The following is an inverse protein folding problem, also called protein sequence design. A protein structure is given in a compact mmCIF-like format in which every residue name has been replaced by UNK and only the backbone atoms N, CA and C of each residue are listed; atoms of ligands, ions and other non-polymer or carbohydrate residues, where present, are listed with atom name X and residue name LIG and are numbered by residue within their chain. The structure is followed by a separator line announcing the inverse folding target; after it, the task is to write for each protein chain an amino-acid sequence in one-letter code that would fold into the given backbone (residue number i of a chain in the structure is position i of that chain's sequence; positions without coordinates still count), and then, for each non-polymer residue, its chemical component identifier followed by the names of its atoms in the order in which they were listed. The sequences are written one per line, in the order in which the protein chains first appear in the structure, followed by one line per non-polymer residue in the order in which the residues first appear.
data_IF_871953065450
#
_entry.id   IF_871953065450
#
_cell.length_a   1.000
_cell.length_b   1.000
_cell.length_c   1.000
_cell.angle_alpha   90.00
_cell.angle_beta   90.00
_cell.angle_gamma   90.00
#
_symmetry.space_group_name_H-M   'P 1'
#
loop_
_entity.id
_entity.type
_entity.pdbx_description
1 polymer ?
#
# COMPACT_ATOMS: atom_id res chain seq x y z
N UNK A 1 7.99 -17.14 -22.05
CA UNK A 1 7.18 -17.64 -21.15
C UNK A 1 7.47 -16.38 -19.77
N UNK A 2 5.90 -15.26 -20.14
CA UNK A 2 5.77 -14.22 -19.16
C UNK A 2 5.01 -14.96 -17.77
N UNK A 3 5.73 -14.58 -16.69
CA UNK A 3 4.89 -14.74 -15.47
C UNK A 3 4.45 -13.80 -14.81
N UNK A 4 3.26 -13.28 -14.18
CA UNK A 4 3.00 -12.24 -13.90
C UNK A 4 2.37 -12.46 -12.38
N UNK A 5 3.32 -12.19 -11.42
CA UNK A 5 2.84 -11.70 -10.13
C UNK A 5 1.98 -10.69 -9.61
N UNK A 6 0.64 -11.33 -8.94
CA UNK A 6 -0.51 -10.15 -8.76
C UNK A 6 -0.62 -10.69 -6.71
N UNK A 7 -1.09 -9.33 -6.48
CA UNK A 7 -1.28 -9.71 -5.23
C UNK A 7 -2.82 -9.88 -5.03
N UNK A 8 -3.07 -10.79 -4.06
CA UNK A 8 -4.57 -11.12 -3.17
C UNK A 8 -4.63 -9.91 -2.26
N UNK A 9 -5.59 -8.78 -2.31
CA UNK A 9 -6.31 -7.67 -1.97
C UNK A 9 -6.46 -8.12 -0.38
N UNK A 10 -5.61 -7.58 0.38
CA UNK A 10 -5.72 -8.14 2.13
C UNK A 10 -7.68 -7.41 2.50
N UNK A 11 -7.71 -8.00 3.61
CA UNK A 11 -8.57 -7.48 4.30
C UNK A 11 -8.44 -6.67 4.59
N UNK A 12 -9.19 -5.28 5.47
CA UNK A 12 -8.81 -4.30 5.95
C UNK A 12 -9.99 -3.92 6.77
N UNK A 13 -9.59 -2.65 8.15
CA UNK A 13 -11.15 -2.58 8.63
C UNK A 13 -12.48 -1.56 7.86
N UNK A 14 -11.94 -1.20 6.64
CA UNK A 14 -12.37 -0.23 5.20
C UNK A 14 -12.70 -1.45 4.38
N UNK A 15 -12.28 -2.23 3.94
CA UNK A 15 -12.38 -3.74 2.80
C UNK A 15 -12.06 -4.74 3.11
N UNK A 16 -13.72 -5.72 2.15
CA UNK A 16 -12.91 -6.98 2.70
C UNK A 16 -13.00 -7.66 1.56
N UNK A 17 -12.28 -8.34 0.38
CA UNK A 17 -11.95 -9.25 -0.45
C UNK A 17 -13.33 -10.10 -0.50
N UNK A 18 -14.54 -10.15 -1.68
CA UNK A 18 -15.40 -10.77 -1.83
C UNK A 18 -15.60 -12.08 -2.66
N UNK A 19 -14.86 -11.22 -3.64
CA UNK A 19 -14.53 -12.24 -5.03
C UNK A 19 -13.52 -11.15 -6.05
N UNK A 20 -12.54 -12.37 -6.90
CA UNK A 20 -11.41 -12.45 -7.32
C UNK A 20 -11.76 -12.82 -8.99
N UNK A 21 -11.65 -12.23 -9.65
CA UNK A 21 -12.18 -12.59 -11.34
C UNK A 21 -10.27 -12.35 -12.28
N UNK A 22 -9.72 -13.92 -12.76
CA UNK A 22 -8.74 -13.65 -13.24
C UNK A 22 -9.29 -13.80 -15.15
N UNK A 23 -8.07 -13.44 -16.04
CA UNK A 23 -8.43 -13.48 -17.22
C UNK A 23 -8.70 -14.99 -17.23
N UNK A 24 -10.01 -15.58 -18.23
CA UNK A 24 -10.23 -16.99 -18.19
C UNK A 24 -9.32 -17.20 -19.52
N UNK A 25 -8.86 -18.33 -19.03
CA UNK A 25 -8.49 -19.24 -18.05
C UNK A 25 -7.34 -19.87 -18.09
N UNK A 26 -6.54 -18.47 -17.56
CA UNK A 26 -5.21 -19.11 -17.16
C UNK A 26 -5.47 -19.44 -15.66
N UNK A 27 -4.03 -20.77 -15.84
CA UNK A 27 -3.55 -20.96 -14.73
C UNK A 27 -2.79 -20.65 -13.68
N UNK A 28 -3.27 -20.52 -12.68
CA UNK A 28 -2.75 -19.57 -11.57
C UNK A 28 -2.32 -20.79 -10.09
N UNK A 29 -0.80 -20.29 -9.58
CA UNK A 29 -0.58 -20.99 -8.26
C UNK A 29 -1.17 -19.58 -7.57
N UNK A 30 -1.11 -20.06 -6.03
CA UNK A 30 -1.46 -19.16 -4.95
C UNK A 30 0.69 -19.14 -4.52
N UNK A 31 1.40 -17.98 -3.92
CA UNK A 31 2.29 -17.60 -3.71
C UNK A 31 2.43 -16.86 -2.28
N UNK A 32 3.16 -17.29 -1.20
CA UNK A 32 3.01 -16.42 0.18
C UNK A 32 4.62 -15.81 0.31
N UNK A 33 3.79 -14.97 0.64
CA UNK A 33 4.62 -13.32 0.98
C UNK A 33 5.66 -14.41 2.65
N UNK A 34 7.21 -13.86 2.54
CA UNK A 34 7.52 -15.07 3.62
C UNK A 34 7.20 -14.62 5.28
N UNK A 35 7.14 -13.48 5.48
CA UNK A 35 6.81 -12.96 6.54
C UNK A 35 5.55 -12.96 7.10
N UNK A 36 4.82 -12.25 6.52
CA UNK A 36 3.69 -11.74 6.53
C UNK A 36 2.86 -12.74 6.29
N UNK A 37 2.78 -14.02 5.68
CA UNK A 37 1.64 -14.86 4.99
C UNK A 37 0.97 -14.67 3.83
N UNK A 38 1.49 -13.08 3.74
CA UNK A 38 0.21 -12.33 2.59
C UNK A 38 0.60 -13.16 0.96
N UNK A 39 -0.87 -13.34 0.77
CA UNK A 39 -0.84 -14.43 -0.71
C UNK A 39 -0.53 -13.36 -1.86
N UNK A 40 -0.49 -14.05 -2.71
CA UNK A 40 -0.26 -13.19 -4.59
C UNK A 40 -0.61 -14.48 -5.20
N UNK A 41 -1.37 -13.65 -6.28
CA UNK A 41 -1.32 -14.89 -7.70
C UNK A 41 -0.41 -14.64 -8.57
N UNK A 42 0.40 -16.22 -8.90
CA UNK A 42 1.05 -16.39 -9.90
C UNK A 42 0.61 -16.91 -10.99
N UNK A 43 0.73 -15.74 -12.38
CA UNK A 43 0.02 -16.58 -13.69
C UNK A 43 1.62 -16.79 -14.40
N UNK A 44 1.35 -17.94 -14.83
CA UNK A 44 2.48 -18.42 -15.98
C UNK A 44 1.24 -18.83 -17.42
N UNK A 45 2.58 -17.88 -18.50
CA UNK A 45 1.60 -18.25 -19.61
C UNK A 45 2.01 -17.56 -21.24
N UNK A 46 1.40 -17.19 -22.51
CA UNK A 46 2.32 -16.54 -23.57
C UNK A 46 1.07 -14.84 -23.19
N UNK A 47 1.65 -14.16 -22.18
CA UNK A 47 0.80 -12.95 -23.07
C UNK A 47 0.47 -12.09 -23.89
N UNK A 48 0.13 -12.25 -24.77
CA UNK A 48 -0.04 -11.03 -26.30
C UNK A 48 -0.76 -10.16 -26.11
N UNK A 49 -1.83 -10.07 -25.18
CA UNK A 49 -2.68 -9.22 -24.94
C UNK A 49 -2.90 -8.58 -23.50
N UNK A 50 -3.86 -7.45 -23.30
CA UNK A 50 -4.14 -6.90 -21.95
C UNK A 50 -4.76 -8.19 -20.94
N UNK A 51 -4.20 -8.11 -19.87
CA UNK A 51 -4.73 -8.73 -19.14
C UNK A 51 -5.57 -8.09 -18.27
N UNK A 52 -7.09 -8.44 -18.21
CA UNK A 52 -8.03 -7.57 -16.82
C UNK A 52 -8.33 -8.38 -15.62
N UNK A 53 -8.25 -7.65 -14.95
CA UNK A 53 -8.53 -8.43 -13.10
C UNK A 53 -9.20 -7.58 -12.73
N UNK A 54 -10.78 -7.95 -12.25
CA UNK A 54 -11.51 -8.07 -11.38
C UNK A 54 -11.61 -8.26 -9.70
N UNK A 55 -11.56 -7.33 -9.12
CA UNK A 55 -11.97 -7.47 -7.71
C UNK A 55 -13.09 -7.02 -7.18
N UNK A 56 -13.56 -7.46 -6.00
CA UNK A 56 -15.11 -7.73 -6.06
C UNK A 56 -14.66 -7.03 -3.88
N UNK A 57 -15.18 -5.64 -3.37
CA UNK A 57 -14.67 -5.36 -2.26
C UNK A 57 -16.10 -5.22 -1.69
N UNK A 58 -16.13 -5.78 -0.33
CA UNK A 58 -17.46 -5.27 0.41
C UNK A 58 -16.69 -4.25 1.49
N UNK A 59 -17.98 -3.54 2.42
CA UNK A 59 -17.09 -2.87 3.37
C UNK A 59 -16.88 -3.75 4.19
N UNK A 60 -15.45 -2.82 4.65
CA UNK A 60 -15.13 -3.81 5.78
C UNK A 60 -15.75 -4.04 6.97
N UNK A 61 -15.44 -5.55 7.38
CA UNK A 61 -16.31 -6.50 8.74
C UNK A 61 -15.12 -6.28 9.91
N UNK A 62 -14.05 -5.68 9.99
CA UNK A 62 -12.61 -5.47 10.74
C UNK A 62 -12.22 -6.70 11.09
N UNK A 63 -12.32 -8.06 10.22
CA UNK A 63 -12.03 -9.11 10.56
C UNK A 63 -10.28 -9.39 9.71
N UNK A 64 -9.51 -9.40 10.08
CA UNK A 64 -8.16 -9.92 9.23
C UNK A 64 -7.88 -10.99 9.90
N UNK A 65 -7.62 -11.29 7.92
CA UNK A 65 -6.86 -12.60 8.05
C UNK A 65 -5.74 -13.15 8.04
N UNK A 66 -4.84 -11.95 7.99
CA UNK A 66 -3.13 -12.12 8.13
C UNK A 66 -2.68 -10.79 8.62
N UNK A 67 -1.46 -10.80 9.16
CA UNK A 67 -1.11 -9.79 10.48
C UNK A 67 -0.21 -9.33 9.60
N UNK A 68 -1.59 -7.73 9.19
CA UNK A 68 -1.13 -6.65 8.35
C UNK A 68 0.26 -5.55 9.49
N UNK A 69 0.22 -6.05 10.94
CA UNK A 69 1.17 -5.74 11.64
C UNK A 69 2.03 -6.38 11.38
N UNK A 70 2.86 -7.55 10.54
CA UNK A 70 3.91 -8.07 10.99
C UNK A 70 5.12 -7.17 10.76
N UNK A 71 6.19 -7.92 11.52
CA UNK A 71 7.53 -6.61 11.56
C UNK A 71 8.58 -7.16 10.70
N UNK A 72 7.92 -6.41 9.21
CA UNK A 72 9.41 -6.54 8.06
C UNK A 72 10.60 -6.31 8.84
N UNK A 73 11.54 -7.38 9.03
CA UNK A 73 12.47 -6.71 9.17
C UNK A 73 13.75 -6.66 7.90
N UNK A 74 13.65 -5.64 7.65
CA UNK A 74 14.55 -5.29 5.81
C UNK A 74 14.76 -3.75 5.65
N UNK A 75 15.46 -3.47 4.69
CA UNK A 75 16.24 -2.47 4.37
C UNK A 75 15.44 -1.13 4.44
N UNK A 76 14.31 -1.51 4.07
CA UNK A 76 12.50 -0.58 4.06
C UNK A 76 12.46 -0.32 5.34
N UNK A 77 12.40 -0.73 6.29
CA UNK A 77 11.95 -0.46 7.51
C UNK A 77 12.90 -0.63 8.56
N UNK A 78 14.55 -0.75 8.69
CA UNK A 78 15.24 -0.08 9.92
C UNK A 78 15.27 1.19 9.62
N UNK A 79 15.48 1.54 10.42
CA UNK A 79 15.73 2.83 11.08
C UNK A 79 17.34 3.39 10.25
N UNK A 80 17.48 4.61 9.74
CA UNK A 80 18.74 4.97 8.92
C UNK A 80 19.74 5.98 10.21
N UNK A 81 20.58 5.94 10.51
CA UNK A 81 21.51 6.96 11.29
C UNK A 81 21.08 8.49 11.43
N UNK A 82 20.65 8.97 10.79
CA UNK A 82 19.91 10.42 10.39
C UNK A 82 18.30 10.31 11.10
N UNK A 83 17.47 9.40 10.71
CA UNK A 83 16.37 8.97 11.24
C UNK A 83 16.83 8.84 13.08
N UNK A 84 17.44 8.20 13.16
CA UNK A 84 17.49 8.13 15.00
C UNK A 84 17.72 9.01 15.64
N UNK A 85 18.99 10.13 14.49
CA UNK A 85 18.72 11.68 15.37
C UNK A 85 17.83 12.37 15.12
N UNK A 86 16.95 12.44 14.04
CA UNK A 86 15.38 13.15 13.99
C UNK A 86 14.71 12.67 14.92
N UNK A 87 14.67 11.35 15.37
CA UNK A 87 13.56 10.63 16.53
C UNK A 87 14.57 11.06 17.86
N UNK A 88 15.57 11.54 18.11
CA UNK A 88 16.15 11.95 19.24
C UNK A 88 15.79 13.54 19.54
N UNK A 89 15.91 14.23 18.14
CA UNK A 89 15.90 15.84 18.66
C UNK A 89 13.91 15.82 19.02
N UNK A 90 13.07 14.76 18.01
CA UNK A 90 11.66 14.53 17.99
C UNK A 90 10.79 14.05 19.39
N UNK A 91 12.11 13.74 20.10
CA UNK A 91 11.87 12.99 21.44
C UNK A 91 10.83 13.20 22.47
N UNK A 92 10.09 14.60 22.66
CA UNK A 92 8.94 15.04 23.49
C UNK A 92 8.21 14.40 22.76
N UNK A 93 7.63 14.84 21.24
CA UNK A 93 6.37 14.31 20.50
C UNK A 93 6.68 12.66 19.87
N UNK A 94 7.80 11.90 20.14
CA UNK A 94 7.75 10.50 20.41
C UNK A 94 7.78 9.78 21.36
N UNK A 95 7.76 10.44 22.72
CA UNK A 95 8.07 9.75 24.13
C UNK A 95 6.88 8.99 24.11
N UNK A 96 7.20 7.89 25.49
CA UNK A 96 6.21 7.03 25.95
C UNK A 96 4.73 8.72 26.43
N UNK A 97 3.48 8.59 26.23
CA UNK A 97 2.57 9.24 26.84
C UNK A 97 1.64 10.12 25.63
N UNK A 98 2.89 10.57 24.23
CA UNK A 98 2.29 11.20 23.03
C UNK A 98 1.61 10.35 22.57
N UNK A 99 0.62 10.84 21.60
CA UNK A 99 -0.12 9.77 20.34
C UNK A 99 0.39 10.11 19.18
N UNK A 100 -0.10 9.16 18.61
CA UNK A 100 0.74 8.90 16.97
C UNK A 100 0.20 9.97 16.31
N UNK A 101 -0.65 11.03 16.46
CA UNK A 101 -0.84 12.33 15.60
C UNK A 101 0.46 13.24 15.89
N UNK A 102 1.18 13.39 17.14
CA UNK A 102 2.63 13.84 17.35
C UNK A 102 3.68 13.48 16.41
N UNK A 103 3.80 12.41 16.40
CA UNK A 103 4.88 11.46 15.29
C UNK A 103 4.55 11.96 14.43
N UNK A 104 3.50 11.73 13.56
CA UNK A 104 2.84 11.77 11.79
C UNK A 104 2.87 13.26 11.97
N UNK A 105 2.54 14.21 12.85
CA UNK A 105 2.84 16.25 12.61
C UNK A 105 4.11 15.48 12.66
N UNK A 106 5.35 15.77 13.35
CA UNK A 106 6.51 15.37 13.25
C UNK A 106 7.40 15.17 11.81
N UNK A 107 6.78 14.16 11.24
CA UNK A 107 7.38 13.66 10.12
C UNK A 107 6.93 14.32 9.37
N UNK A 108 5.07 14.29 9.30
CA UNK A 108 4.77 15.77 7.86
C UNK A 108 5.88 16.82 7.86
N UNK A 109 6.27 18.14 8.70
CA UNK A 109 6.84 18.70 8.93
C UNK A 109 8.02 18.92 8.19
N UNK A 110 8.67 17.35 7.70
CA UNK A 110 10.28 17.02 7.44
C UNK A 110 9.86 16.85 5.90
N UNK A 111 8.66 17.28 5.33
CA UNK A 111 8.46 16.63 3.44
C UNK A 111 7.60 18.13 3.13
N UNK A 112 8.35 17.92 1.70
CA UNK A 112 7.01 18.33 1.03
C UNK A 112 6.95 17.63 0.00
N UNK A 113 5.80 17.37 -0.53
CA UNK A 113 5.47 16.53 -1.50
C UNK A 113 6.15 17.02 -2.78
N UNK A 114 6.51 15.78 -3.35
CA UNK A 114 7.42 16.11 -4.92
C UNK A 114 7.96 14.69 -5.60
N UNK A 115 8.68 14.65 -6.35
CA UNK A 115 9.47 13.75 -6.91
C UNK A 115 10.26 12.70 -5.76
N UNK A 116 10.48 11.56 -7.10
CA UNK A 116 10.44 10.18 -6.16
C UNK A 116 12.23 10.08 -5.44
N UNK A 117 12.26 9.56 -3.98
CA UNK A 117 13.53 9.38 -3.79
C UNK A 117 14.47 8.42 -4.72
N UNK A 118 15.29 8.82 -5.75
CA UNK A 118 16.12 7.67 -6.34
C UNK A 118 16.73 6.50 -5.74
N UNK A 119 16.74 6.46 -4.54
CA UNK A 119 17.15 5.43 -3.74
C UNK A 119 15.86 5.00 -3.21
N UNK A 120 14.77 4.02 -3.92
CA UNK A 120 13.75 2.99 -3.47
C UNK A 120 13.46 2.37 -2.08
N UNK A 121 15.36 2.10 -2.24
CA UNK A 121 15.66 1.00 -1.54
C UNK A 121 16.01 1.04 0.17
N UNK A 122 15.83 2.35 0.26
CA UNK A 122 16.08 2.75 1.70
C UNK A 122 14.86 3.94 2.40
N UNK A 123 14.60 3.44 3.86
CA UNK A 123 14.23 5.10 3.92
C UNK A 123 14.69 6.07 3.71
N UNK A 124 14.04 7.09 3.59
CA UNK A 124 14.33 8.25 3.14
C UNK A 124 15.43 9.35 4.05
N UNK A 125 16.31 9.54 4.16
CA UNK A 125 17.20 10.57 4.77
C UNK A 125 16.57 11.98 5.67
N UNK A 126 17.13 12.36 6.80
CA UNK A 126 16.28 13.43 7.35
C UNK A 126 17.09 14.65 7.26
N UNK A 127 17.98 14.68 6.30
CA UNK A 127 19.07 16.37 6.01
C UNK A 127 17.45 17.20 5.59
N UNK A 128 16.98 17.90 7.05
CA UNK A 128 16.07 19.11 7.01
C UNK A 128 14.88 18.93 5.82
N UNK A 129 13.73 19.46 4.92
CA UNK A 129 12.50 19.32 4.86
C UNK A 129 13.39 18.88 3.58
N UNK A 130 12.70 17.96 2.83
CA UNK A 130 12.74 17.17 1.93
C UNK A 130 11.66 17.35 0.56
N UNK A 131 12.05 17.01 -0.20
CA UNK A 131 10.65 16.12 -1.37
C UNK A 131 10.85 14.84 -1.22
N UNK A 132 10.09 14.37 -1.17
CA UNK A 132 9.12 12.78 -1.53
C UNK A 132 7.91 13.04 -2.03
N UNK A 133 7.52 11.38 -2.46
CA UNK A 133 6.37 10.89 -2.91
C UNK A 133 5.82 10.31 -1.42
N UNK A 134 4.75 9.40 -2.09
CA UNK A 134 3.64 8.62 -0.76
C UNK A 134 4.83 8.05 -0.34
N UNK A 135 5.61 7.20 -0.94
CA UNK A 135 6.49 5.67 -0.54
C UNK A 135 7.57 6.30 0.03
N UNK A 136 8.45 7.62 0.04
CA UNK A 136 9.42 7.44 0.63
C UNK A 136 8.71 8.30 2.09
N UNK A 137 7.86 9.22 2.04
CA UNK A 137 6.95 10.09 2.90
C UNK A 137 6.39 8.66 4.20
N UNK A 138 5.46 8.08 3.34
CA UNK A 138 5.34 7.16 4.39
C UNK A 138 6.10 6.12 4.73
N UNK A 139 6.69 5.54 3.65
CA UNK A 139 8.71 4.61 4.37
C UNK A 139 9.19 5.31 6.00
N UNK A 140 9.42 6.46 5.58
CA UNK A 140 10.25 7.24 7.16
C UNK A 140 9.16 7.15 8.01
N UNK A 141 7.47 7.59 7.90
CA UNK A 141 6.44 7.06 9.17
C UNK A 141 6.51 6.10 10.01
N UNK A 142 6.41 5.11 9.15
CA UNK A 142 6.45 3.85 9.47
C UNK A 142 7.83 3.11 10.00
N UNK A 143 9.04 3.78 9.76
CA UNK A 143 10.21 3.84 10.57
C UNK A 143 9.92 4.17 11.75
N UNK A 144 9.76 5.48 11.93
CA UNK A 144 9.86 6.61 13.12
C UNK A 144 8.54 6.21 14.00
N UNK A 145 7.41 5.40 13.73
CA UNK A 145 6.09 4.96 14.47
C UNK A 145 6.37 3.76 15.40
N UNK A 146 7.34 2.49 14.46
CA UNK A 146 7.86 1.54 14.99
C UNK A 146 8.95 1.65 15.84
N UNK A 147 9.95 2.90 15.79
CA UNK A 147 10.76 2.76 16.36
C UNK A 147 10.38 4.18 18.21
N UNK A 148 9.24 4.37 17.91
CA UNK A 148 8.70 4.67 18.68
C UNK A 148 7.68 3.55 19.15
N UNK A 149 7.77 2.33 19.01
CA UNK A 149 7.19 1.58 19.81
C UNK A 149 6.10 0.99 19.63
N UNK A 150 5.10 1.78 18.58
CA UNK A 150 3.69 1.73 17.62
C UNK A 150 3.65 0.63 16.86
N UNK A 151 2.97 0.13 17.15
CA UNK A 151 1.77 -1.50 15.78
C UNK A 151 1.55 -0.24 14.82
N UNK A 152 2.63 -0.31 13.72
CA UNK A 152 1.96 0.38 12.91
C UNK A 152 2.14 -0.66 11.37
N UNK A 153 1.18 -0.27 9.97
CA UNK A 153 1.84 -1.64 9.08
C UNK A 153 1.55 -0.20 7.71
N UNK A 154 2.37 -0.43 6.62
CA UNK A 154 2.32 0.47 5.57
C UNK A 154 1.30 -0.71 4.40
N UNK A 155 0.25 0.15 4.06
CA UNK A 155 -0.59 -0.03 3.19
C UNK A 155 -0.16 0.58 1.82
N UNK A 156 -0.14 -0.57 0.75
CA UNK A 156 -0.17 0.05 -1.05
C UNK A 156 -1.18 -0.35 -1.51
N UNK A 157 -1.71 0.44 -2.40
CA UNK A 157 -2.48 0.45 -3.71
C UNK A 157 -2.94 1.35 -4.21
N UNK A 158 -4.42 1.70 -4.18
CA UNK A 158 -4.55 2.83 -5.20
C UNK A 158 -5.49 3.75 -4.62
N UNK A 159 -5.56 4.88 -5.36
CA UNK A 159 -6.39 5.70 -4.91
C UNK A 159 -7.66 6.11 -5.85
N UNK A 160 -8.69 6.61 -5.84
CA UNK A 160 -9.65 6.64 -6.98
C UNK A 160 -10.15 7.53 -6.61
N UNK A 161 -10.46 8.43 -7.63
CA UNK A 161 -10.21 10.13 -7.77
C UNK A 161 -11.94 9.93 -8.11
N UNK A 162 -12.51 10.74 -7.15
CA UNK A 162 -14.38 10.66 -7.49
C UNK A 162 -14.61 11.33 -8.84
N UNK A 163 -13.70 12.45 -8.66
CA UNK A 163 -14.25 13.90 -9.78
C UNK A 163 -13.78 13.28 -11.23
N UNK A 164 -13.31 12.19 -10.79
CA UNK A 164 -12.49 11.49 -12.46
C UNK A 164 -13.93 11.07 -12.79
N UNK A 165 -14.14 10.93 -14.66
CA UNK A 165 -15.01 10.07 -15.53
C UNK A 165 -14.68 8.13 -14.61
N UNK A 166 -15.40 7.69 -14.50
CA UNK A 166 -15.44 6.24 -14.13
C UNK A 166 -14.07 5.80 -12.97
N UNK A 167 -13.73 7.01 -12.24
CA UNK A 167 -12.90 6.90 -10.52
C UNK A 167 -11.90 5.93 -11.56
N UNK A 168 -10.64 6.21 -12.03
CA UNK A 168 -9.70 5.78 -12.63
C UNK A 168 -8.61 6.28 -11.53
N UNK A 169 -7.69 5.10 -11.66
CA UNK A 169 -6.84 5.51 -11.03
C UNK A 169 -5.30 5.30 -11.93
N UNK A 170 -4.63 6.24 -12.18
CA UNK A 170 -3.11 5.88 -12.73
C UNK A 170 -1.97 5.68 -12.18
N UNK A 171 -1.86 5.80 -11.00
CA UNK A 171 -0.68 6.02 -10.06
C UNK A 171 -1.62 5.02 -8.85
N UNK A 172 -0.02 4.06 -8.37
CA UNK A 172 -0.41 3.76 -6.99
C UNK A 172 -0.19 4.57 -5.81
N UNK A 173 -0.77 4.92 -4.83
CA UNK A 173 -0.76 5.20 -3.56
C UNK A 173 -0.48 3.99 -2.35
N UNK A 174 -0.15 5.04 -1.30
CA UNK A 174 -0.10 4.59 -0.03
C UNK A 174 0.11 5.21 0.97
N UNK A 175 -0.68 4.85 2.19
CA UNK A 175 -0.92 5.08 3.46
C UNK A 175 -0.23 4.17 4.61
N UNK A 176 -0.17 5.01 5.84
CA UNK A 176 -0.28 3.85 7.23
C UNK A 176 -1.35 4.26 8.01
N UNK A 177 -1.09 2.51 8.44
CA UNK A 177 -2.56 2.36 9.47
C UNK A 177 -1.76 2.40 10.93
N UNK A 178 -2.18 2.51 11.71
CA UNK A 178 -1.44 2.64 13.47
C UNK A 178 -2.74 1.92 14.12
N UNK A 179 -2.47 1.03 15.13
CA UNK A 179 -3.59 0.21 16.12
C UNK A 179 -3.31 0.88 17.91
N UNK A 180 -3.85 1.51 18.20
CA UNK A 180 -3.61 1.25 19.51
C UNK A 180 -5.14 1.22 20.56
N UNK A 181 -4.36 0.93 21.31
CA UNK A 181 -5.79 0.08 22.31
C UNK A 181 -7.02 -0.05 21.44
N UNK A 182 -6.36 -1.27 20.55
CA UNK A 182 -7.40 -1.63 19.45
C UNK A 182 -8.39 -1.12 18.62
N UNK A 183 -8.54 0.64 18.74
CA UNK A 183 -8.77 1.38 17.55
C UNK A 183 -7.29 1.78 16.38
N UNK A 184 -7.72 1.44 15.31
CA UNK A 184 -6.79 1.57 13.57
C UNK A 184 -7.08 2.69 13.51
N UNK A 185 -6.57 3.41 13.25
CA UNK A 185 -6.44 4.60 12.71
C UNK A 185 -5.39 4.95 11.09
N UNK A 186 -6.40 5.36 10.32
CA UNK A 186 -5.47 5.85 8.95
C UNK A 186 -4.69 7.35 9.14
N UNK A 187 -3.36 6.89 8.64
CA UNK A 187 -2.96 8.32 8.03
C UNK A 187 -2.44 8.29 7.04
N UNK A 188 -3.43 9.41 6.06
CA UNK A 188 -2.68 9.62 4.53
C UNK A 188 -1.59 11.36 4.70
N UNK A 189 -0.45 10.97 5.15
CA UNK A 189 0.13 12.35 4.81
C UNK A 189 0.83 12.36 3.91
N UNK A 190 0.32 12.06 2.62
CA UNK A 190 1.42 12.55 1.07
C UNK A 190 -0.45 13.37 0.64
N UNK A 191 -1.10 12.43 0.98
CA UNK A 191 -3.03 13.53 0.29
C UNK A 191 -2.87 14.45 1.10
N UNK A 192 -2.01 15.04 2.76
CA UNK A 192 -2.39 15.99 3.08
C UNK A 192 -1.14 17.04 3.24
N UNK A 193 -0.17 16.64 2.07
CA UNK A 193 0.62 17.72 1.94
C UNK A 193 0.01 18.11 0.62
N UNK A 194 -0.60 17.10 -0.60
CA UNK A 194 -0.86 17.81 -1.87
C UNK A 194 -2.21 18.48 -1.37
N UNK A 195 -2.52 18.74 -0.08
CA UNK A 195 -4.04 19.02 -0.10
C UNK A 195 -3.43 20.41 0.54
N UNK A 196 -2.28 20.74 0.98
CA UNK A 196 -1.50 21.99 1.92
C UNK A 196 -2.21 22.01 3.03
N UNK A 197 -2.92 20.81 3.44
CA UNK A 197 -3.16 20.64 5.38
C UNK A 197 -1.81 20.76 5.97
N UNK A 198 -1.76 21.59 7.26
CA UNK A 198 -0.88 21.96 8.07
C UNK A 198 -0.38 20.87 8.99
N UNK A 199 -1.66 20.15 8.99
CA UNK A 199 -1.40 18.53 10.07
C UNK A 199 -2.34 18.11 9.32
N UNK A 200 -1.63 16.09 9.60
CA UNK A 200 -2.58 15.05 9.26
C UNK A 200 -3.46 14.86 10.01
N UNK A 201 -4.51 14.05 9.78
CA UNK A 201 -5.68 13.98 10.54
C UNK A 201 -5.98 12.65 10.32
N UNK A 202 -6.19 11.44 12.00
CA UNK A 202 -6.61 10.55 11.42
C UNK A 202 -7.60 9.93 11.00
N UNK A 203 -7.57 8.56 10.28
CA UNK A 203 -8.77 8.55 9.38
C UNK A 203 -9.04 9.20 7.91
N UNK A 204 -8.80 10.80 7.97
CA UNK A 204 -9.00 11.38 7.19
C UNK A 204 -8.23 11.06 5.50
N UNK A 205 -9.33 10.98 4.64
CA UNK A 205 -8.66 10.63 2.91
C UNK A 205 -8.90 12.14 2.41
N UNK A 206 -7.56 13.07 3.10
CA UNK A 206 -8.10 14.76 2.57
C UNK A 206 -8.25 14.81 1.24
N UNK A 207 -7.87 14.55 -0.14
CA UNK A 207 -8.29 14.51 -1.72
C UNK A 207 -9.50 13.72 -1.90
N UNK A 208 -10.44 13.17 -1.14
CA UNK A 208 -11.54 12.24 -0.87
C UNK A 208 -11.29 11.33 -1.84
N UNK A 209 -12.07 10.11 -2.59
CA UNK A 209 -12.20 9.36 -3.48
C UNK A 209 -12.40 8.21 -2.35
N UNK A 210 -11.64 6.88 -2.78
CA UNK A 210 -11.72 5.84 -2.47
C UNK A 210 -10.06 5.28 -2.42
N UNK A 211 -9.69 5.09 -1.44
CA UNK A 211 -8.18 4.10 -1.34
C UNK A 211 -8.69 2.64 -1.27
N UNK A 212 -8.16 2.17 -2.30
CA UNK A 212 -8.04 0.29 -2.04
C UNK A 212 -7.00 -0.33 -2.19
N UNK A 213 -6.57 -1.39 -0.81
CA UNK A 213 -5.34 -1.48 -0.41
C UNK A 213 -5.17 -2.69 -1.47
N UNK A 214 -4.35 -3.24 -1.95
CA UNK A 214 -3.57 -4.25 -2.44
C UNK A 214 -2.51 -5.52 -1.90
N UNK A 215 -2.04 -4.51 -1.01
CA UNK A 215 -1.00 -5.61 -0.52
C UNK A 215 -0.94 -4.55 1.30
N UNK A 216 0.05 -4.76 1.86
CA UNK A 216 0.92 -4.55 3.56
C UNK A 216 2.25 -5.19 3.32
N UNK A 217 2.84 -3.80 4.14
CA UNK A 217 4.37 -4.29 4.57
C UNK A 217 5.21 -3.47 3.23
N UNK A 218 6.64 -3.18 3.47
CA UNK A 218 7.59 -3.21 3.03
C UNK A 218 8.48 -4.17 2.62
N UNK A 219 9.08 -4.13 1.24
CA UNK A 219 9.94 -5.08 0.85
C UNK A 219 9.45 -6.87 1.11
N UNK A 220 8.42 -7.01 0.27
CA UNK A 220 7.46 -8.17 0.53
C UNK A 220 8.77 -8.83 -0.63
N UNK A 221 8.85 -10.37 0.02
CA UNK A 221 9.39 -11.37 -0.56
C UNK A 221 8.25 -12.67 -0.80
N UNK A 222 8.33 -13.31 -2.05
CA UNK A 222 7.63 -13.97 -2.49
C UNK A 222 8.14 -15.52 -2.39
N UNK A 223 7.69 -16.69 -1.84
CA UNK A 223 8.43 -17.77 -2.45
C UNK A 223 8.06 -18.58 -2.98
N UNK A 224 8.24 -19.42 -4.36
CA UNK A 224 7.97 -20.56 -5.21
C UNK A 224 8.39 -21.41 -5.24
N UNK A 225 7.89 -22.75 -6.12
CA UNK A 225 8.88 -24.03 -5.64
C UNK A 225 9.76 -24.22 -6.27
N UNK A 226 10.19 -22.73 -6.96
CA UNK A 226 11.32 -23.02 -7.89
C UNK A 226 12.59 -21.92 -7.04
N UNK A 227 12.04 -20.99 -6.79
CA UNK A 227 12.82 -19.78 -6.13
C UNK A 227 12.67 -19.16 -5.15
N UNK A 228 13.36 -18.43 -4.55
CA UNK A 228 12.98 -17.25 -3.69
C UNK A 228 12.78 -15.65 -4.96
N UNK A 229 11.62 -15.13 -4.45
CA UNK A 229 11.49 -13.99 -5.62
C UNK A 229 12.16 -12.49 -5.30
N UNK A 230 12.96 -11.91 -6.12
CA UNK A 230 13.21 -10.70 -5.36
C UNK A 230 12.60 -9.94 -4.78
N UNK A 231 12.94 -8.88 -3.79
CA UNK A 231 12.31 -8.13 -2.56
C UNK A 231 11.06 -7.12 -3.86
N UNK A 232 9.98 -6.98 -2.84
CA UNK A 232 9.01 -6.17 -3.71
C UNK A 232 8.96 -4.73 -2.67
N UNK A 233 9.24 -3.37 -3.48
CA UNK A 233 9.35 -2.90 -2.38
C UNK A 233 8.37 -1.94 -1.64
N UNK A 234 7.28 -2.34 -2.42
CA UNK A 234 5.91 -1.88 -2.54
C UNK A 234 5.26 -2.73 -3.41
N UNK A 235 3.78 -3.25 -3.59
CA UNK A 235 3.29 -4.15 -4.34
C UNK A 235 1.49 -3.62 -4.04
N UNK A 236 1.50 -2.90 -5.58
CA UNK A 236 -0.51 -2.13 -5.40
C UNK A 236 -0.48 -2.65 -6.79
N UNK A 237 0.08 -3.29 -7.51
CA UNK A 237 0.38 -3.00 -9.09
C UNK A 237 0.52 -4.22 -9.66
N UNK A 238 0.16 -5.21 -10.86
CA UNK A 238 0.97 -6.67 -11.20
C UNK A 238 2.53 -6.16 -11.53
N UNK A 239 3.66 -7.71 -11.40
CA UNK A 239 5.04 -7.54 -11.55
C UNK A 239 5.01 -8.68 -12.69
N UNK A 240 5.70 -8.00 -13.86
CA UNK A 240 6.56 -9.50 -14.73
C UNK A 240 7.24 -9.86 -14.06
N UNK A 241 7.78 -11.22 -14.19
CA UNK A 241 8.50 -12.20 -13.59
C UNK A 241 9.14 -12.37 -14.94
N UNK A 242 10.67 -11.43 -15.46
CA UNK A 242 11.14 -11.76 -16.38
C UNK A 242 12.09 -12.89 -16.72
N UNK A 243 12.90 -13.26 -17.46
CA UNK A 243 13.56 -14.41 -17.86
C UNK A 243 15.01 -14.00 -16.91
N UNK A 244 15.23 -12.97 -16.31
CA UNK A 244 16.86 -13.06 -15.65
C UNK A 244 16.61 -12.16 -14.35
N UNK A 245 14.79 -12.95 -13.93
CA UNK A 245 14.31 -13.03 -12.52
C UNK A 245 14.31 -11.42 -12.20
N UNK A 246 14.20 -10.33 -12.67
CA UNK A 246 13.96 -9.05 -12.65
C UNK A 246 11.91 -9.29 -12.38
N UNK A 247 11.87 -7.96 -11.79
CA UNK A 247 10.22 -8.31 -11.60
C UNK A 247 9.49 -6.51 -11.39
N UNK A 248 10.15 -6.17 -12.75
CA UNK A 248 9.47 -4.65 -12.92
C UNK A 248 7.83 -4.59 -12.76
N UNK A 249 7.28 -3.29 -12.43
CA UNK A 249 6.08 -3.11 -12.85
C UNK A 249 5.33 -3.00 -13.88
N UNK A 250 4.07 -3.81 -14.10
CA UNK A 250 3.30 -3.81 -15.55
C UNK A 250 2.90 -2.18 -15.53
N UNK A 251 2.66 -1.86 -16.44
CA UNK A 251 2.08 -1.12 -17.19
C UNK A 251 0.15 -1.07 -16.39
N UNK A 252 -0.53 -0.07 -15.78
CA UNK A 252 -1.45 -0.94 -15.15
C UNK A 252 -2.60 0.34 -15.26
N UNK A 253 -4.00 0.61 -15.64
CA UNK A 253 -5.22 1.30 -15.76
C UNK A 253 -5.43 0.94 -14.56
N UNK A 254 -6.58 1.26 -13.84
CA UNK A 254 -7.31 0.74 -12.87
C UNK A 254 -8.67 1.78 -12.86
N UNK A 255 -9.76 0.65 -12.60
CA UNK A 255 -11.27 1.76 -13.21
C UNK A 255 -11.82 1.06 -12.00
N UNK A 256 -12.37 1.84 -10.52
CA UNK A 256 -13.87 1.28 -9.95
C UNK A 256 -15.10 1.48 -10.25
N UNK A 257 -16.03 0.47 -10.56
CA UNK A 257 -16.92 0.62 -11.00
C UNK A 257 -18.00 0.06 -9.51
N UNK A 258 -18.78 1.08 -9.41
CA UNK A 258 -19.97 0.85 -8.14
C UNK A 258 -21.19 -0.07 -9.01
N UNK A 259 -21.65 -1.21 -8.87
CA UNK A 259 -22.85 -1.16 -8.74
C UNK A 259 -23.65 -0.18 -8.57
N UNK A 260 -24.91 -0.59 -9.63
CA UNK A 260 -26.19 0.42 -9.79
C UNK A 260 -27.38 0.25 -8.67
N UNK A 261 -27.30 0.86 -7.62
CA UNK A 261 -28.28 0.53 -6.58
C UNK A 261 -29.39 0.13 -7.18
N UNK A 262 -29.86 -1.27 -7.20
CA UNK A 262 -30.87 -1.87 -7.58
C UNK A 262 -31.80 -1.98 -6.04
N UNK A 263 -32.50 -1.06 -5.69
CA UNK A 263 -33.30 -1.82 -3.99
C UNK A 263 -32.39 -1.02 -2.64
N UNK A 264 -33.64 -1.37 -1.87
CA UNK A 264 -33.31 -0.30 -0.73
C UNK A 264 -32.31 -0.98 0.48
N UNK A 265 -31.21 -1.45 -0.53
CA UNK A 265 -30.81 -2.11 1.42
C UNK A 265 -29.27 -1.54 1.46
N UNK A 266 -29.07 -0.41 1.02
CA UNK A 266 -27.73 0.26 0.42
C UNK A 266 -26.65 0.73 1.46
N UNK A 267 -26.65 0.29 2.95
CA UNK A 267 -25.76 1.39 3.91
C UNK A 267 -24.73 0.84 3.75
N UNK A 268 -23.91 0.06 2.59
CA UNK A 268 -22.62 -0.37 2.34
C UNK A 268 -22.38 -0.80 0.97
N UNK A 269 -22.67 -0.11 -0.27
CA UNK A 269 -22.39 -0.81 -1.40
C UNK A 269 -21.24 -1.62 -2.00
N UNK A 270 -21.50 -2.81 -1.85
CA UNK A 270 -20.38 -3.38 -2.98
C UNK A 270 -19.35 -2.75 -3.91
N UNK A 271 -18.07 -2.67 -4.10
CA UNK A 271 -17.22 -1.96 -5.23
C UNK A 271 -16.58 -3.08 -5.88
N UNK A 272 -16.44 -2.66 -7.02
CA UNK A 272 -15.43 -3.44 -8.04
C UNK A 272 -14.30 -2.48 -8.72
N UNK A 273 -13.31 -3.27 -8.03
CA UNK A 273 -12.06 -2.38 -9.01
C UNK A 273 -11.55 -3.68 -10.27
N UNK A 274 -11.34 -2.70 -11.15
CA UNK A 274 -11.11 -3.57 -12.44
C UNK A 274 -9.56 -2.87 -12.78
N UNK A 275 -9.03 -4.06 -12.88
CA UNK A 275 -7.17 -3.64 -13.55
C UNK A 275 -6.76 -4.31 -14.36
N UNK A 276 -6.49 -3.31 -15.31
CA UNK A 276 -6.20 -4.17 -16.76
C UNK A 276 -4.80 -3.57 -16.54
N UNK A 277 -4.12 -4.37 -17.55
CA UNK A 277 -2.49 -4.80 -17.40
C UNK A 277 -2.20 -4.85 -18.97
N UNK A 278 -1.11 -3.57 -19.56
CA UNK A 278 -0.94 -4.10 -20.62
C UNK A 278 0.49 -4.99 -20.38
N UNK A 279 0.37 -5.57 -22.16
CA UNK A 279 1.70 -6.48 -22.33
C UNK A 279 2.62 -5.32 -22.35
N UNK A 280 3.76 -5.71 -21.84
CA UNK A 280 5.34 -5.10 -22.39
C UNK A 280 5.79 -4.64 -23.57
#
# INVERSE_FOLDING_TARGET
MIITLRTDPPDTAHQTLVGFCAPCPLPYRIVRESQSGQRAYLFEGDFRASLEFSFHFAAGTGTVKTDEFADFDNAYTRLAGDLSEFLALERPACAAGHGDDDIVAAVARRFSYGGPNPDLARPATFCGVRSGNCIDINTALLACLRAAGRRAAYFAGLHFDQNRAGSRADGMHCWIVTETAGRRCDWDVAHCLIAGLARPVAGLNPLGGVRAAFSHGRGLVFETAKARLPAISHFARPRWLLADGSLPEAATSAVLTRPMQTGADSRHPAQTATLVTRSA
#
